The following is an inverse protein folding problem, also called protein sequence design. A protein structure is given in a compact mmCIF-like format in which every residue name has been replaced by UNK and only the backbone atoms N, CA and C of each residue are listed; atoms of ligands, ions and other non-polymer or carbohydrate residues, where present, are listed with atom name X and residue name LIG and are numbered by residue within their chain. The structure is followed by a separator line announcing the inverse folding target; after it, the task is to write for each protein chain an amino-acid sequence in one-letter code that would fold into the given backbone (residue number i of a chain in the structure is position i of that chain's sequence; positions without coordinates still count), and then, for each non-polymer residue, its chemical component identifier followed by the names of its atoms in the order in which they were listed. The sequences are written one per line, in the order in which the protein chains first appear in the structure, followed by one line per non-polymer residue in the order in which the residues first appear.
data_IF_271723209201
#
_entry.id   IF_271723209201
#
_cell.length_a   1.000
_cell.length_b   1.000
_cell.length_c   1.000
_cell.angle_alpha   90.00
_cell.angle_beta   90.00
_cell.angle_gamma   90.00
#
_symmetry.space_group_name_H-M   'P 1'
#
loop_
_entity.id
_entity.type
_entity.pdbx_description
1 polymer ?
#
# COMPACT_ATOMS: atom_id res chain seq x y z
N UNK A 1 0.79 -6.78 1.63
CA UNK A 1 0.50 -6.37 2.67
C UNK A 1 -0.12 -4.77 2.92
N UNK A 2 -1.04 -4.10 3.61
CA UNK A 2 -1.82 -2.65 3.71
C UNK A 2 -1.59 -2.41 5.13
N UNK A 3 -1.04 -0.99 4.58
CA UNK A 3 -1.19 0.09 6.31
C UNK A 3 -2.39 0.91 6.22
N UNK A 4 -2.41 0.60 7.63
CA UNK A 4 -4.14 1.38 7.86
C UNK A 4 -4.13 2.49 8.05
N UNK A 5 -5.34 3.51 8.00
CA UNK A 5 -5.24 4.76 7.97
C UNK A 5 -4.45 5.78 8.66
N UNK A 6 -3.74 6.64 8.73
CA UNK A 6 -2.91 7.32 9.75
C UNK A 6 -3.95 8.42 9.68
N UNK A 7 -4.48 9.38 10.93
CA UNK A 7 -4.75 10.72 11.39
C UNK A 7 -3.88 11.39 12.78
N UNK A 8 -3.10 12.25 11.79
CA UNK A 8 -2.57 12.71 12.46
C UNK A 8 -2.76 14.60 13.02
N UNK A 9 -2.17 15.19 13.46
CA UNK A 9 -2.80 16.51 13.58
C UNK A 9 -2.78 17.59 12.47
N UNK A 10 -1.89 17.08 11.38
CA UNK A 10 -1.28 17.72 9.86
C UNK A 10 -1.24 16.76 9.11
N UNK A 11 -1.49 15.56 8.94
CA UNK A 11 -0.99 14.71 8.56
C UNK A 11 -2.13 12.91 8.18
N UNK A 12 -2.95 13.27 6.96
CA UNK A 12 -3.53 12.29 6.68
C UNK A 12 -3.53 11.65 5.44
N UNK A 13 -3.72 10.38 5.78
CA UNK A 13 -3.26 8.90 4.79
C UNK A 13 -3.85 7.84 4.90
N UNK A 14 -4.73 7.50 3.97
CA UNK A 14 -5.74 6.83 3.11
C UNK A 14 -5.28 5.36 3.75
N UNK A 15 -5.76 4.38 4.11
CA UNK A 15 -5.94 3.32 4.06
C UNK A 15 -5.06 2.33 2.65
N UNK A 16 -3.75 1.87 2.78
CA UNK A 16 -2.87 1.79 1.33
C UNK A 16 -2.40 0.41 1.41
N UNK A 17 -2.12 0.09 -0.10
CA UNK A 17 -1.23 -0.87 -0.28
C UNK A 17 0.19 -0.72 -0.29
N UNK A 18 0.83 -1.34 0.16
CA UNK A 18 2.56 -1.57 -0.26
C UNK A 18 2.94 -1.39 -0.95
N UNK A 19 3.72 -0.83 -1.88
CA UNK A 19 4.24 -1.20 -3.32
C UNK A 19 5.43 -1.64 -3.67
N UNK A 20 5.33 -3.01 -3.30
CA UNK A 20 6.86 -4.12 -3.59
C UNK A 20 6.55 -5.05 -4.54
N UNK A 21 4.94 -5.69 -4.46
CA UNK A 21 4.58 -6.53 -5.95
C UNK A 21 3.36 -6.13 -5.88
N UNK A 22 2.68 -5.89 -6.91
CA UNK A 22 1.31 -5.84 -6.86
C UNK A 22 0.58 -6.26 -8.07
N UNK A 23 -0.30 -7.09 -8.26
CA UNK A 23 -0.51 -7.30 -9.53
C UNK A 23 -2.00 -6.83 -9.87
N UNK A 24 -1.87 -6.03 -10.89
CA UNK A 24 -3.50 -5.45 -11.17
C UNK A 24 -4.09 -6.65 -12.18
N UNK A 25 -5.39 -7.17 -11.80
CA UNK A 25 -6.44 -7.62 -12.88
C UNK A 25 -6.58 -7.23 -14.53
N UNK A 26 -6.39 -7.82 -15.17
CA UNK A 26 -6.83 -7.33 -16.73
C UNK A 26 -8.06 -6.30 -16.67
N UNK A 27 -9.19 -6.54 -16.12
CA UNK A 27 -10.23 -5.75 -16.08
C UNK A 27 -9.71 -4.05 -15.58
N UNK A 28 -8.97 -4.05 -14.52
CA UNK A 28 -8.59 -2.80 -13.87
C UNK A 28 -7.81 -2.49 -14.78
N UNK A 29 -7.06 -3.02 -15.36
CA UNK A 29 -5.65 -2.42 -16.42
C UNK A 29 -6.53 -2.11 -17.90
N UNK A 30 -7.68 -2.40 -18.22
CA UNK A 30 -8.16 -2.01 -19.33
C UNK A 30 -9.13 -1.19 -19.03
N UNK A 31 -9.47 -0.54 -17.63
CA UNK A 31 -10.53 0.75 -17.11
C UNK A 31 -9.27 1.99 -17.83
N UNK A 32 -10.94 2.79 -17.68
CA UNK A 32 -9.99 4.60 -18.36
C UNK A 32 -9.43 4.93 -17.42
N UNK A 33 -9.54 4.49 -15.39
CA UNK A 33 -9.28 4.80 -14.35
C UNK A 33 -8.02 4.68 -14.59
N UNK A 34 -7.65 3.28 -14.82
CA UNK A 34 -6.29 2.82 -14.67
C UNK A 34 -4.72 3.71 -15.57
N UNK A 35 -5.78 3.67 -16.69
CA UNK A 35 -5.13 4.26 -18.13
C UNK A 35 -4.69 5.56 -17.80
N UNK A 36 -5.49 6.58 -17.21
CA UNK A 36 -5.32 7.48 -16.79
C UNK A 36 -4.97 7.97 -15.81
N UNK A 37 -4.43 7.03 -14.50
CA UNK A 37 -3.74 7.13 -13.70
C UNK A 37 -2.24 6.83 -13.98
N UNK A 38 -2.23 5.80 -14.52
CA UNK A 38 -0.80 5.03 -15.50
C UNK A 38 -0.71 6.39 -16.14
N UNK A 39 -1.01 7.22 -17.21
CA UNK A 39 -0.43 8.37 -17.77
C UNK A 39 0.07 9.36 -17.24
N UNK A 40 -0.74 9.72 -16.10
CA UNK A 40 0.15 10.16 -15.27
C UNK A 40 1.44 10.07 -14.09
N UNK A 41 1.40 9.12 -14.02
CA UNK A 41 3.10 8.78 -13.35
C UNK A 41 4.40 9.82 -14.00
N UNK A 42 4.56 10.02 -13.05
CA UNK A 42 6.00 11.13 -12.45
C UNK A 42 6.94 10.35 -12.71
N UNK A 43 8.46 10.77 -12.72
CA UNK A 43 9.43 9.94 -12.40
C UNK A 43 9.92 11.11 -11.43
N UNK A 44 10.13 10.97 -10.14
CA UNK A 44 10.58 11.49 -9.09
C UNK A 44 11.96 10.93 -8.20
N UNK A 45 12.58 11.60 -8.02
CA UNK A 45 14.26 11.50 -7.66
C UNK A 45 14.04 11.06 -6.04
N UNK A 46 13.06 11.60 -5.56
CA UNK A 46 12.86 11.67 -3.71
C UNK A 46 11.73 10.36 -4.04
N UNK A 47 12.37 9.24 -3.29
CA UNK A 47 11.11 8.26 -2.67
C UNK A 47 10.24 8.86 -1.88
N UNK A 48 9.84 9.89 -1.04
CA UNK A 48 9.17 10.35 -0.54
C UNK A 48 7.99 10.71 -1.24
N UNK A 49 8.36 11.51 -2.22
CA UNK A 49 7.61 12.33 -3.13
C UNK A 49 6.60 10.50 -3.96
N UNK A 50 7.63 9.86 -4.54
CA UNK A 50 6.61 8.30 -5.19
C UNK A 50 5.44 8.22 -3.82
N UNK A 51 6.55 7.67 -2.51
CA UNK A 51 5.05 7.25 -1.61
C UNK A 51 3.55 8.30 -1.60
N UNK A 52 4.02 9.78 -1.37
CA UNK A 52 3.10 10.69 -1.32
C UNK A 52 2.20 10.50 -2.32
N UNK A 53 2.65 10.62 -3.64
CA UNK A 53 1.43 10.43 -5.04
C UNK A 53 1.25 9.78 -5.20
N UNK A 54 1.84 8.81 -4.85
CA UNK A 54 1.57 7.22 -5.70
C UNK A 54 1.20 6.48 -4.66
N UNK A 55 2.01 5.57 -3.93
CA UNK A 55 1.65 4.69 -2.83
C UNK A 55 0.49 4.90 -1.84
N UNK A 56 0.41 5.95 -1.71
CA UNK A 56 -0.23 6.46 -0.48
C UNK A 56 -2.14 6.92 -1.55
N UNK A 57 -2.11 6.66 -2.82
CA UNK A 57 -3.29 7.50 -3.03
C UNK A 57 -3.73 6.32 -4.07
N UNK A 58 -3.20 5.38 -5.01
CA UNK A 58 -4.03 4.53 -5.86
C UNK A 58 -4.92 3.62 -5.38
N UNK A 59 -4.30 3.19 -4.19
CA UNK A 59 -5.27 2.61 -3.56
C UNK A 59 -6.94 2.97 -3.31
N UNK A 60 -7.34 3.76 -2.60
CA UNK A 60 -8.14 5.08 -2.58
C UNK A 60 -8.95 4.97 -3.82
N UNK A 61 -7.55 5.76 -4.73
CA UNK A 61 -8.13 6.10 -6.17
C UNK A 61 -9.19 4.54 -6.89
N UNK A 62 -9.11 3.83 -6.78
CA UNK A 62 -9.06 2.45 -7.37
C UNK A 62 -10.29 1.93 -6.30
N UNK A 63 -10.46 2.32 -5.32
CA UNK A 63 -11.59 1.75 -4.54
C UNK A 63 -12.46 2.71 -4.71
N UNK A 64 -12.60 4.09 -4.80
CA UNK A 64 -13.37 5.12 -5.10
C UNK A 64 -14.03 4.78 -6.82
N UNK A 65 -13.41 3.92 -7.78
CA UNK A 65 -13.58 4.12 -8.95
C UNK A 65 -14.97 2.45 -8.55
N UNK A 66 -14.86 1.67 -8.00
CA UNK A 66 -15.49 0.59 -7.49
C UNK A 66 -14.95 -0.52 -7.55
N UNK A 67 -13.64 -0.57 -7.74
CA UNK A 67 -12.47 -1.67 -7.44
C UNK A 67 -12.38 -2.18 -6.27
N UNK A 68 -12.03 -3.34 -6.13
CA UNK A 68 -11.50 -3.98 -5.13
C UNK A 68 -10.09 -4.40 -5.21
N UNK A 69 -9.51 -4.21 -3.54
CA UNK A 69 -8.20 -5.09 -3.69
C UNK A 69 -8.30 -5.95 -2.59
N UNK A 70 -7.11 -6.95 -2.89
CA UNK A 70 -6.26 -8.06 -1.80
C UNK A 70 -5.46 -8.10 -1.21
N UNK A 71 -4.98 -8.20 -0.09
CA UNK A 71 -3.37 -8.68 0.54
C UNK A 71 -3.17 -9.51 0.77
N UNK A 72 -1.92 -10.36 0.55
CA UNK A 72 -1.48 -11.76 1.23
C UNK A 72 -1.74 -11.67 2.96
N UNK A 73 -1.58 -10.65 3.23
CA UNK A 73 -1.49 -10.62 5.05
C UNK A 73 -2.42 -9.17 5.30
N UNK A 74 -3.66 -9.47 5.59
CA UNK A 74 -4.51 -8.00 5.60
C UNK A 74 -4.11 -7.59 7.07
N UNK A 75 -3.66 -6.27 7.56
CA UNK A 75 -2.69 -6.25 8.76
C UNK A 75 -3.75 -5.08 9.45
N UNK A 76 -5.31 -4.69 9.15
CA UNK A 76 -5.65 -3.38 9.36
C UNK A 76 -6.80 -4.56 10.67
N UNK A 77 -7.44 -5.75 10.58
CA UNK A 77 -7.58 -6.20 12.11
C UNK A 77 -6.63 -6.61 12.99
N UNK A 78 -5.11 -6.51 12.39
CA UNK A 78 -4.04 -7.38 13.46
C UNK A 78 -3.70 -5.68 14.69
N UNK A 79 -4.57 -4.56 14.16
CA UNK A 79 -3.80 -3.48 14.57
C UNK A 79 -4.17 -3.03 16.44
N UNK A 80 -5.02 -3.82 17.05
CA UNK A 80 -5.14 -3.95 18.16
C UNK A 80 -3.96 -4.53 18.99
N UNK A 81 -3.66 -5.26 18.99
CA UNK A 81 -2.32 -6.23 19.30
C UNK A 81 -1.09 -5.83 19.07
N UNK A 82 -1.03 -4.62 18.19
CA UNK A 82 0.52 -4.21 17.56
C UNK A 82 0.79 -2.82 18.19
N UNK A 83 1.84 -2.06 18.50
CA UNK A 83 2.08 -0.85 18.46
C UNK A 83 2.12 -0.24 17.44
N UNK A 84 3.10 -1.11 16.38
CA UNK A 84 3.71 -0.28 14.92
C UNK A 84 2.76 -0.60 14.05
N UNK A 85 2.02 0.45 13.40
CA UNK A 85 1.33 -0.20 11.80
C UNK A 85 2.22 -0.81 10.53
N UNK A 86 3.68 -0.52 10.84
CA UNK A 86 4.27 -1.17 9.81
C UNK A 86 4.60 -2.21 10.02
N UNK A 87 4.25 -3.44 9.56
CA UNK A 87 4.32 -4.77 10.47
C UNK A 87 5.41 -5.50 9.59
N UNK A 88 5.51 -4.66 8.17
CA UNK A 88 7.19 -5.03 7.21
C UNK A 88 8.05 -4.88 8.03
N UNK A 89 8.28 -3.67 8.74
CA UNK A 89 9.60 -2.98 9.62
C UNK A 89 9.95 -3.93 10.89
N UNK A 90 8.85 -3.80 11.58
CA UNK A 90 9.04 -3.92 12.99
C UNK A 90 8.04 -5.48 13.36
N UNK A 91 7.24 -6.33 12.58
CA UNK A 91 7.18 -7.40 12.97
C UNK A 91 7.37 -8.79 11.81
N UNK A 92 8.80 -9.01 11.36
CA UNK A 92 8.56 -9.98 10.60
C UNK A 92 8.04 -11.27 10.52
N UNK A 93 8.41 -11.66 12.81
CA UNK A 93 7.72 -13.06 12.50
C UNK A 93 6.48 -13.33 12.04
N UNK A 94 5.22 -12.31 11.96
CA UNK A 94 3.99 -12.06 11.81
C UNK A 94 4.09 -12.77 9.83
N UNK A 95 4.93 -11.54 9.42
CA UNK A 95 5.08 -12.10 8.21
C UNK A 95 5.49 -14.05 7.75
N UNK A 96 6.52 -14.04 8.09
CA UNK A 96 6.56 -15.81 8.61
C UNK A 96 5.39 -16.47 8.82
N UNK A 97 5.29 -16.26 9.71
CA UNK A 97 3.93 -17.24 10.16
C UNK A 97 2.65 -17.20 9.36
N UNK A 98 2.22 -15.96 8.44
CA UNK A 98 1.37 -16.07 7.41
C UNK A 98 1.84 -16.19 6.28
N UNK A 99 3.21 -17.26 5.90
CA UNK A 99 3.53 -17.14 4.43
C UNK A 99 3.94 -16.10 3.48
N UNK A 100 4.14 -14.89 4.27
CA UNK A 100 4.10 -13.64 3.13
C UNK A 100 5.42 -13.63 2.39
N UNK A 101 5.51 -13.61 1.39
CA UNK A 101 7.04 -14.20 0.22
C UNK A 101 8.13 -13.39 0.65
N UNK A 102 8.24 -12.26 1.11
CA UNK A 102 8.98 -10.86 1.30
C UNK A 102 8.89 -10.85 2.44
N UNK A 103 10.42 -10.11 2.71
CA UNK A 103 10.86 -9.68 4.25
C UNK A 103 11.54 -8.20 3.67
N UNK A 104 11.07 -7.38 4.32
CA UNK A 104 11.76 -5.88 4.23
C UNK A 104 12.94 -5.50 5.04
N UNK A 105 14.09 -5.22 4.01
CA UNK A 105 15.56 -5.02 4.97
C UNK A 105 15.38 -3.41 4.70
N UNK A 106 15.56 -2.53 5.78
CA UNK A 106 16.23 -1.05 5.34
C UNK A 106 17.73 -1.09 5.51
N UNK A 107 18.58 -0.78 4.54
CA UNK A 107 19.77 -0.63 5.08
C UNK A 107 20.09 0.72 4.87
N UNK A 108 20.60 0.90 5.75
CA UNK A 108 20.90 2.57 6.68
C UNK A 108 20.48 3.60 5.79
#
# INVERSE_FOLDING_TARGET
TNHQEVKQRNLFINEHLQSYFISFKKRLVQSTVFQNFWQSIENYIDVQKVIDNYETQYTKKFVDAGFKYQTILDTVPLKDDFFHSNFTIHYPHVLLENHVPFIKIKTF
#
